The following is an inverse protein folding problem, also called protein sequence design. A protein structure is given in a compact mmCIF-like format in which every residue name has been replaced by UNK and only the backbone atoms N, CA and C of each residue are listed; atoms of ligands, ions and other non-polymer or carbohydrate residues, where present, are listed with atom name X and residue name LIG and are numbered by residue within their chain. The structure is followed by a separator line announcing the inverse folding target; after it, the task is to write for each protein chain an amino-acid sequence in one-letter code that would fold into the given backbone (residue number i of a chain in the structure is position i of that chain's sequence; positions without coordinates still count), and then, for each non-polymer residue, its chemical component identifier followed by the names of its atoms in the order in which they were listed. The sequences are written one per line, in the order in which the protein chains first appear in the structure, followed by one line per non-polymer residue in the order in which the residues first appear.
data_IF_697822161667
#
_entry.id   IF_697822161667
#
_cell.length_a   1.000
_cell.length_b   1.000
_cell.length_c   1.000
_cell.angle_alpha   90.00
_cell.angle_beta   90.00
_cell.angle_gamma   90.00
#
_symmetry.space_group_name_H-M   'P 1'
#
loop_
_entity.id
_entity.type
_entity.pdbx_description
1 polymer ?
#
# COMPACT_ATOMS: atom_id res chain seq x y z
N UNK A 1 5.67 -11.49 37.43
CA UNK A 1 5.70 -10.73 37.15
C UNK A 1 4.88 -11.17 35.34
N UNK A 2 4.17 -9.80 35.13
CA UNK A 2 4.00 -10.18 33.38
C UNK A 2 4.74 -9.62 32.71
N UNK A 3 4.83 -10.19 31.62
CA UNK A 3 5.58 -9.92 30.45
C UNK A 3 5.80 -8.52 29.82
N UNK A 4 4.34 -8.29 29.85
CA UNK A 4 4.16 -6.28 29.88
C UNK A 4 4.88 -5.79 30.56
N UNK A 5 5.37 -5.81 31.96
CA UNK A 5 6.16 -5.08 32.65
C UNK A 5 7.20 -5.33 33.00
N UNK A 6 8.01 -6.52 32.31
CA UNK A 6 9.70 -6.61 32.60
C UNK A 6 9.87 -5.91 31.40
N UNK A 7 9.36 -6.00 30.30
CA UNK A 7 9.37 -4.89 28.87
C UNK A 7 9.34 -3.91 28.87
N UNK A 8 8.39 -3.19 29.60
CA UNK A 8 8.07 -1.92 29.85
C UNK A 8 7.27 -1.88 28.74
N UNK A 9 6.60 -2.78 28.04
CA UNK A 9 4.98 -2.73 26.91
C UNK A 9 4.16 -1.23 27.46
N UNK A 10 3.96 -0.79 27.01
CA UNK A 10 2.72 0.09 27.30
C UNK A 10 1.47 -0.81 26.76
N UNK A 11 1.32 -1.16 25.28
CA UNK A 11 0.32 -2.24 24.85
C UNK A 11 1.09 -3.24 24.25
N UNK A 12 0.04 -4.41 23.47
CA UNK A 12 0.56 -5.35 22.88
C UNK A 12 1.19 -4.92 22.08
N UNK A 13 2.50 -5.72 21.90
CA UNK A 13 3.06 -5.95 20.88
C UNK A 13 3.09 -6.53 20.03
N UNK A 14 3.25 -6.08 18.62
CA UNK A 14 3.01 -6.80 17.25
C UNK A 14 1.41 -6.57 16.97
N UNK A 15 0.48 -5.94 17.54
CA UNK A 15 -0.77 -5.66 17.53
C UNK A 15 -1.07 -5.39 15.96
N UNK A 16 -1.89 -5.49 15.17
CA UNK A 16 -2.32 -5.10 13.89
C UNK A 16 -3.11 -3.65 14.30
N UNK A 17 -3.19 -3.44 15.27
CA UNK A 17 -3.84 -1.55 15.69
C UNK A 17 -2.60 -0.95 16.27
N UNK A 18 -1.31 -0.98 15.90
CA UNK A 18 -0.18 -0.33 16.36
C UNK A 18 -0.08 0.64 15.07
N UNK A 19 -0.59 2.05 15.85
CA UNK A 19 -0.66 2.90 14.64
C UNK A 19 0.72 3.08 13.48
N UNK A 20 0.53 3.40 11.97
CA UNK A 20 1.79 3.90 11.40
C UNK A 20 2.56 4.11 11.99
N UNK A 21 2.76 5.49 12.53
CA UNK A 21 3.86 6.29 12.67
C UNK A 21 4.32 5.47 13.86
N UNK A 22 4.07 4.79 14.47
CA UNK A 22 4.55 3.95 16.00
C UNK A 22 5.37 2.54 15.01
N UNK A 23 5.30 2.04 13.80
CA UNK A 23 5.86 1.26 13.69
C UNK A 23 7.26 0.46 13.15
N UNK A 24 7.51 -0.34 13.57
CA UNK A 24 9.60 -0.50 14.09
C UNK A 24 9.84 -0.55 12.62
N UNK A 25 11.03 -0.03 11.77
CA UNK A 25 11.19 0.03 10.69
C UNK A 25 12.92 -0.53 10.38
N UNK A 26 12.97 -1.38 10.40
CA UNK A 26 14.01 -2.07 10.38
C UNK A 26 14.91 -1.53 9.03
N UNK A 27 16.25 -1.38 9.17
CA UNK A 27 17.11 -0.93 7.51
C UNK A 27 16.78 -1.88 6.42
N UNK A 28 16.45 -3.13 6.55
CA UNK A 28 15.90 -3.88 5.52
C UNK A 28 14.40 -3.50 4.95
N UNK A 29 13.43 -3.17 5.42
CA UNK A 29 12.34 -2.80 5.34
C UNK A 29 12.36 -1.50 4.77
N UNK A 30 13.00 -0.29 5.24
CA UNK A 30 13.44 0.76 5.17
C UNK A 30 13.74 1.06 3.69
N UNK A 31 14.85 -0.07 3.07
CA UNK A 31 15.55 -0.05 2.00
C UNK A 31 14.59 -0.59 0.47
N UNK A 32 13.64 -1.27 1.14
CA UNK A 32 12.10 -1.70 0.13
C UNK A 32 11.74 -0.68 -0.36
N UNK A 33 11.06 0.31 1.21
CA UNK A 33 10.31 1.69 1.53
C UNK A 33 10.91 2.20 -0.09
N UNK A 34 12.05 2.98 0.72
CA UNK A 34 12.84 3.52 -0.22
C UNK A 34 13.14 3.52 -1.97
N UNK A 35 12.87 2.10 -2.23
CA UNK A 35 12.88 1.20 -3.72
C UNK A 35 11.97 2.12 -4.27
N UNK A 36 10.46 1.52 -3.56
CA UNK A 36 9.17 1.68 -4.11
C UNK A 36 8.46 2.92 -3.80
N UNK A 37 9.29 3.73 -3.10
CA UNK A 37 8.95 5.50 -2.73
C UNK A 37 9.51 6.09 -4.74
N UNK A 38 10.98 5.42 -5.12
CA UNK A 38 11.46 6.11 -6.37
C UNK A 38 11.20 5.47 -7.40
N UNK A 39 10.48 4.29 -7.36
CA UNK A 39 9.66 3.63 -8.71
C UNK A 39 8.59 4.30 -8.31
N UNK A 40 7.52 4.65 -7.30
CA UNK A 40 6.21 5.74 -7.60
C UNK A 40 6.21 7.41 -8.29
N UNK A 41 8.50 7.76 -7.68
CA UNK A 41 8.21 9.14 -8.38
C UNK A 41 8.98 9.32 -9.75
N UNK A 42 9.47 7.97 -10.05
CA UNK A 42 9.45 7.63 -11.34
C UNK A 42 8.00 7.25 -12.33
N UNK A 43 6.89 7.19 -11.83
CA UNK A 43 5.46 6.40 -12.36
C UNK A 43 6.14 4.98 -13.04
N UNK A 44 6.40 4.23 -12.22
CA UNK A 44 6.75 2.75 -12.59
C UNK A 44 6.25 2.09 -12.04
N UNK A 45 5.65 0.68 -12.66
CA UNK A 45 4.78 -0.19 -11.67
C UNK A 45 6.14 -1.31 -10.95
N UNK A 46 5.57 -2.05 -9.89
CA UNK A 46 6.46 -2.30 -9.01
C UNK A 46 5.97 -3.78 -8.76
N UNK A 47 6.44 -4.93 -8.75
CA UNK A 47 5.97 -6.28 -8.18
C UNK A 47 6.85 -6.91 -6.53
N UNK A 48 5.37 -6.84 -5.39
CA UNK A 48 6.35 -7.31 -4.44
C UNK A 48 5.79 -8.66 -3.82
N UNK A 49 7.11 -9.23 -3.73
CA UNK A 49 7.05 -10.67 -3.65
C UNK A 49 7.51 -11.51 -2.05
N UNK A 50 7.05 -11.86 -1.60
CA UNK A 50 7.27 -12.34 -0.01
C UNK A 50 6.46 -13.24 0.27
N UNK A 51 6.72 -14.42 1.02
CA UNK A 51 5.79 -15.41 1.77
C UNK A 51 4.50 -14.90 2.80
N UNK A 52 3.72 -15.36 2.93
CA UNK A 52 2.54 -14.80 4.15
C UNK A 52 3.90 -14.96 5.33
N UNK A 53 3.23 -13.82 6.34
CA UNK A 53 3.71 -13.38 7.43
C UNK A 53 4.86 -12.89 6.98
N UNK A 54 5.61 -12.30 5.91
CA UNK A 54 6.99 -11.67 5.92
C UNK A 54 7.02 -10.14 5.72
N UNK A 55 5.69 -10.03 6.46
CA UNK A 55 5.43 -8.13 6.65
C UNK A 55 5.21 -7.36 5.24
N UNK A 56 4.33 -7.76 4.57
CA UNK A 56 3.88 -6.92 3.20
C UNK A 56 3.03 -6.03 3.39
N UNK A 57 2.26 -5.95 4.63
CA UNK A 57 1.28 -5.28 4.89
C UNK A 57 1.91 -4.38 5.90
N UNK A 58 2.64 -4.44 6.77
CA UNK A 58 3.41 -3.73 7.48
C UNK A 58 4.58 -2.92 6.73
N UNK A 59 5.17 -3.41 5.63
CA UNK A 59 5.96 -2.45 4.52
C UNK A 59 4.84 -1.40 3.41
N UNK A 60 3.78 -2.08 3.23
CA UNK A 60 2.78 -0.97 2.84
C UNK A 60 2.29 0.14 3.69
N UNK A 61 2.00 -0.10 4.74
CA UNK A 61 1.54 0.66 5.97
C UNK A 61 2.75 1.76 6.31
N UNK A 62 4.14 1.31 6.29
CA UNK A 62 5.63 2.58 6.33
C UNK A 62 5.56 3.15 4.80
N UNK A 63 5.08 2.61 3.74
CA UNK A 63 5.05 3.11 2.60
C UNK A 63 4.08 4.59 3.23
N UNK A 64 2.63 3.68 3.16
CA UNK A 64 1.68 4.62 3.00
C UNK A 64 2.09 5.99 3.75
N UNK A 65 2.66 5.97 4.82
CA UNK A 65 3.17 7.04 5.72
C UNK A 65 4.20 8.24 4.83
N UNK A 66 5.02 7.33 4.34
CA UNK A 66 6.41 8.01 3.41
C UNK A 66 5.44 8.91 2.37
N UNK A 67 4.13 8.44 1.69
CA UNK A 67 3.92 9.19 0.94
C UNK A 67 2.95 9.80 1.41
N UNK A 68 2.30 10.07 2.21
CA UNK A 68 1.49 10.80 2.74
C UNK A 68 2.22 12.68 2.72
N UNK A 69 3.53 12.77 2.52
CA UNK A 69 4.13 14.30 2.46
C UNK A 69 4.05 14.52 1.12
N UNK A 70 3.71 13.18 0.04
CA UNK A 70 4.05 13.57 -1.67
C UNK A 70 2.27 13.91 -2.47
N UNK A 71 2.72 14.42 -3.49
CA UNK A 71 1.04 14.87 -3.76
C UNK A 71 0.33 13.19 -4.88
N UNK A 72 0.28 12.18 -3.47
CA UNK A 72 0.19 10.76 -4.51
C UNK A 72 -1.15 10.49 -3.67
N UNK A 73 -2.18 10.07 -4.33
CA UNK A 73 -3.73 9.26 -3.66
C UNK A 73 -3.22 7.75 -4.07
N UNK A 74 -3.10 7.03 -2.69
CA UNK A 74 -3.26 5.58 -2.16
C UNK A 74 -4.54 5.11 -2.42
N UNK A 75 -4.48 4.35 -3.11
CA UNK A 75 -6.19 3.27 -3.17
C UNK A 75 -5.53 2.03 -2.88
N UNK A 76 -6.56 1.01 -2.30
CA UNK A 76 -5.98 -0.55 -2.28
C UNK A 76 -7.34 -0.54 -3.10
N UNK A 77 -7.10 -1.46 -3.84
CA UNK A 77 -7.99 -2.69 -4.85
C UNK A 77 -7.36 -4.23 -4.36
N UNK A 78 -8.46 -4.21 -3.71
CA UNK A 78 -8.58 -6.09 -2.76
C UNK A 78 -8.82 -6.99 -3.78
N UNK A 79 -9.63 -6.89 -4.94
CA UNK A 79 -10.29 -8.03 -5.45
C UNK A 79 -9.49 -8.48 -6.55
N UNK A 80 -8.76 -9.73 -6.37
CA UNK A 80 -7.52 -9.98 -7.26
C UNK A 80 -8.36 -11.08 -8.46
N UNK A 81 -9.82 -11.94 -8.02
CA UNK A 81 -10.20 -12.40 -9.08
C UNK A 81 -11.27 -11.54 -9.89
N UNK A 82 -11.05 -10.32 -10.35
CA UNK A 82 -11.84 -9.58 -11.07
C UNK A 82 -11.26 -10.26 -13.09
N UNK A 83 -12.42 -10.17 -13.53
CA UNK A 83 -12.20 -10.16 -14.99
C UNK A 83 -11.78 -8.72 -15.88
N UNK A 84 -11.73 -8.85 -16.71
CA UNK A 84 -10.84 -7.62 -17.07
C UNK A 84 -11.83 -6.30 -17.05
N UNK A 85 -13.02 -6.60 -17.57
CA UNK A 85 -13.89 -5.61 -17.55
C UNK A 85 -14.12 -5.30 -16.23
N UNK A 86 -14.51 -5.82 -15.41
CA UNK A 86 -14.72 -5.29 -13.80
C UNK A 86 -13.54 -4.74 -13.30
N UNK A 87 -11.74 -5.44 -13.48
CA UNK A 87 -10.91 -4.54 -12.97
C UNK A 87 -11.02 -3.12 -13.72
N UNK A 88 -11.30 -3.01 -15.07
CA UNK A 88 -11.32 -1.29 -15.43
C UNK A 88 -12.09 -0.42 -14.91
N UNK A 89 -13.41 -1.22 -14.34
CA UNK A 89 -14.44 -0.62 -13.70
C UNK A 89 -13.39 0.16 -12.18
N UNK A 90 -13.25 -0.85 -11.67
CA UNK A 90 -12.80 -0.74 -10.18
C UNK A 90 -11.74 0.32 -10.72
N UNK A 91 -11.01 0.60 -12.09
CA UNK A 91 -9.75 1.70 -11.49
C UNK A 91 -10.65 2.51 -12.30
N UNK A 92 -11.46 2.86 -12.40
CA UNK A 92 -11.95 3.88 -12.48
C UNK A 92 -12.81 4.37 -11.81
N UNK A 93 -13.29 3.55 -10.55
CA UNK A 93 -13.79 3.86 -8.81
C UNK A 93 -12.77 4.34 -8.62
N UNK A 94 -11.32 3.84 -8.32
CA UNK A 94 -10.25 4.05 -7.89
C UNK A 94 -9.22 5.62 -8.60
N UNK A 95 -10.00 6.00 -9.72
CA UNK A 95 -9.61 7.16 -9.89
C UNK A 95 -10.55 8.24 -9.57
N UNK A 96 -11.53 8.19 -9.47
CA UNK A 96 -12.69 8.91 -9.50
C UNK A 96 -13.39 9.27 -10.44
N UNK A 97 -13.09 8.66 -11.75
CA UNK A 97 -13.80 8.38 -13.27
C UNK A 97 -15.19 8.12 -13.03
N UNK A 98 -15.55 8.20 -14.15
CA UNK A 98 -17.02 7.67 -14.65
C UNK A 98 -16.65 5.82 -15.05
N UNK A 99 -17.42 5.12 -14.99
CA UNK A 99 -16.99 3.55 -14.97
C UNK A 99 -17.13 3.19 -16.48
N UNK A 100 -16.14 2.82 -16.82
CA UNK A 100 -15.89 2.26 -17.92
C UNK A 100 -15.43 1.26 -18.05
N UNK A 101 -15.48 0.14 -18.97
CA UNK A 101 -15.37 -1.56 -19.06
C UNK A 101 -14.38 -1.71 -20.08
N UNK A 102 -13.86 -0.92 -20.55
CA UNK A 102 -12.47 -1.13 -21.82
C UNK A 102 -11.64 -0.15 -21.37
N UNK A 103 -10.01 -0.66 -21.61
CA UNK A 103 -9.09 -0.18 -21.51
C UNK A 103 -8.61 0.93 -22.55
N UNK A 104 -9.19 1.28 -23.60
CA UNK A 104 -9.29 2.26 -24.63
C UNK A 104 -10.12 3.60 -24.00
N UNK A 105 -10.98 3.21 -23.63
CA UNK A 105 -11.91 4.10 -23.05
C UNK A 105 -12.15 4.58 -21.92
N UNK A 106 -10.96 3.72 -20.87
CA UNK A 106 -10.27 4.28 -19.44
C UNK A 106 -9.05 4.90 -20.21
N UNK A 107 -8.24 4.61 -20.72
CA UNK A 107 -7.40 5.71 -21.32
C UNK A 107 -7.91 7.18 -22.12
N UNK A 108 -8.72 6.93 -23.08
CA UNK A 108 -8.91 8.17 -23.14
C UNK A 108 -9.74 8.53 -21.93
N UNK A 109 -10.35 8.67 -21.22
CA UNK A 109 -10.80 9.30 -19.72
C UNK A 109 -9.55 10.09 -18.69
N UNK A 110 -8.63 9.13 -18.93
CA UNK A 110 -7.34 9.46 -17.77
C UNK A 110 -6.22 10.88 -18.83
N UNK A 111 -6.52 10.80 -19.62
CA UNK A 111 -5.62 11.70 -20.76
C UNK A 111 -6.43 12.99 -21.10
N UNK A 112 -7.28 12.70 -21.18
CA UNK A 112 -8.41 14.46 -21.54
C UNK A 112 -7.78 15.57 -20.28
#
# INVERSE_FOLDING_TARGET
MSWYSHFACREAPFSKEIPDTELWTPPSLTAIVDSLDEAIRQRQSAFLVADSGFGKTCLLRALRQRLLSTSCRLTYCHNATLGRRDFYRQLCHALGLAPSATAAAVFNTINQ
#
